data_IF_143947885315
#
_entry.id   IF_143947885315
#
_cell.length_a   1.000
_cell.length_b   1.000
_cell.length_c   1.000
_cell.angle_alpha   90.00
_cell.angle_beta   90.00
_cell.angle_gamma   90.00
#
_symmetry.space_group_name_H-M   'P 1'
#
loop_
_entity.id
_entity.type
_entity.pdbx_description
1 polymer ?
#
# COMPACT_ATOMS: atom_id res chain seq x y z
N UNK A 1 2.50 12.63 -10.41
CA UNK A 1 2.82 11.38 -9.95
C UNK A 1 1.26 10.39 -9.70
N UNK A 2 2.03 9.27 -9.68
CA UNK A 2 0.88 8.06 -9.85
C UNK A 2 1.10 7.54 -8.48
N UNK A 3 0.04 7.24 -7.62
CA UNK A 3 -0.25 6.58 -6.50
C UNK A 3 -1.02 5.40 -6.56
N UNK A 4 -0.40 4.01 -5.61
CA UNK A 4 -0.53 3.23 -6.12
C UNK A 4 -0.79 2.37 -4.53
N UNK A 5 -1.89 1.60 -4.17
CA UNK A 5 -1.84 1.52 -2.98
C UNK A 5 -2.17 -0.29 -2.93
N UNK A 6 -0.79 -0.72 -2.46
CA UNK A 6 -0.51 -2.17 -2.30
C UNK A 6 -1.26 -2.27 -0.84
N UNK A 7 -1.85 -3.81 -0.88
CA UNK A 7 -2.40 -4.69 0.13
C UNK A 7 -1.73 -5.71 0.10
N UNK A 8 -1.53 -6.12 1.46
CA UNK A 8 -0.10 -7.42 1.81
C UNK A 8 1.10 -7.53 1.28
N UNK A 9 1.73 -6.17 0.83
CA UNK A 9 3.10 -5.66 0.53
C UNK A 9 4.44 -6.56 1.01
N UNK A 10 3.98 -7.13 2.20
CA UNK A 10 5.46 -8.25 2.49
C UNK A 10 5.27 -9.42 1.89
N UNK A 11 4.10 -9.85 1.05
CA UNK A 11 3.98 -11.23 0.15
C UNK A 11 4.57 -10.82 -1.11
N UNK A 12 4.69 -12.65 -1.93
CA UNK A 12 5.28 -11.96 -2.72
C UNK A 12 5.13 -11.12 -3.77
N UNK A 13 4.07 -11.26 -4.21
CA UNK A 13 3.27 -10.07 -5.28
C UNK A 13 3.65 -8.60 -5.07
N UNK A 14 3.31 -8.42 -3.80
CA UNK A 14 3.88 -6.94 -3.11
C UNK A 14 4.92 -6.57 -3.31
N UNK A 15 6.05 -7.34 -2.60
CA UNK A 15 7.39 -7.55 -3.28
C UNK A 15 7.64 -6.84 -4.49
N UNK A 16 7.12 -7.95 -5.39
CA UNK A 16 7.35 -7.63 -7.42
C UNK A 16 7.04 -6.41 -7.50
N UNK A 17 5.88 -5.60 -6.88
CA UNK A 17 5.42 -4.81 -7.35
C UNK A 17 5.69 -3.52 -6.93
N UNK A 18 6.43 -3.66 -5.86
CA UNK A 18 7.50 -3.07 -5.22
C UNK A 18 8.84 -2.64 -6.14
N UNK A 19 9.27 -3.85 -6.65
CA UNK A 19 10.24 -3.98 -7.59
C UNK A 19 10.43 -3.44 -9.48
N UNK A 20 9.06 -3.31 -9.71
CA UNK A 20 8.52 -3.40 -11.10
C UNK A 20 8.16 -2.38 -11.11
N UNK A 21 7.40 -1.15 -10.08
CA UNK A 21 6.79 -0.10 -10.10
C UNK A 21 7.56 1.24 -9.21
N UNK A 22 9.14 0.75 -8.25
CA UNK A 22 9.24 1.86 -8.50
C UNK A 22 10.25 2.90 -8.28
N UNK A 23 9.65 4.02 -8.72
CA UNK A 23 10.28 5.30 -9.80
C UNK A 23 10.30 6.00 -8.78
N UNK A 24 10.46 7.55 -9.37
CA UNK A 24 10.39 8.62 -8.92
C UNK A 24 8.71 9.61 -9.38
N UNK A 25 8.26 8.42 -10.34
CA UNK A 25 6.97 9.23 -10.76
C UNK A 25 5.66 8.03 -10.35
N UNK A 26 6.43 7.17 -9.61
CA UNK A 26 5.01 6.41 -8.81
C UNK A 26 5.32 6.35 -7.35
N UNK A 27 4.24 7.04 -6.28
CA UNK A 27 4.46 6.73 -5.09
C UNK A 27 3.46 5.57 -4.66
N UNK A 28 4.25 4.75 -4.20
CA UNK A 28 3.83 3.19 -3.32
C UNK A 28 3.12 3.40 -1.83
N UNK A 29 1.63 3.08 -1.84
CA UNK A 29 1.09 3.17 -0.27
C UNK A 29 1.07 1.71 0.26
N UNK A 30 2.22 1.09 0.79
CA UNK A 30 2.48 -0.07 1.27
C UNK A 30 1.82 -0.15 2.29
N UNK A 31 1.05 -1.72 2.38
CA UNK A 31 -0.08 -1.30 3.68
C UNK A 31 0.26 -3.04 3.83
N UNK A 32 0.00 -3.45 4.79
CA UNK A 32 -0.32 -4.88 5.31
C UNK A 32 -0.99 -5.05 7.00
N UNK A 33 -1.03 -5.95 6.91
CA UNK A 33 -1.51 -6.35 8.81
C UNK A 33 -0.45 -5.79 9.17
N UNK A 34 0.92 -5.93 9.22
CA UNK A 34 1.68 -5.91 10.35
C UNK A 34 2.46 -4.51 9.78
N UNK A 35 2.65 -3.29 10.93
CA UNK A 35 3.02 -2.39 10.48
C UNK A 35 4.53 -2.58 10.13
N UNK A 36 5.59 -1.91 9.50
CA UNK A 36 6.80 -2.16 9.33
C UNK A 36 7.28 -0.78 9.17
N UNK A 37 8.64 -0.94 8.29
CA UNK A 37 9.19 0.37 7.80
C UNK A 37 8.53 1.00 6.67
N UNK A 38 7.68 2.10 6.79
CA UNK A 38 7.32 2.39 5.11
C UNK A 38 6.09 1.55 4.97
N UNK A 39 5.84 1.07 6.09
CA UNK A 39 4.20 0.06 5.74
C UNK A 39 3.29 0.40 7.03
N UNK A 40 2.05 0.85 6.06
CA UNK A 40 1.05 1.05 6.86
C UNK A 40 -0.07 -0.21 7.23
N UNK A 41 0.01 -0.05 8.73
CA UNK A 41 -0.96 -1.52 9.26
C UNK A 41 -2.28 -0.76 8.77
N UNK A 42 -2.66 -2.10 8.26
CA UNK A 42 -3.67 -1.82 7.13
C UNK A 42 -4.60 -3.19 7.34
N UNK A 43 -5.86 -3.90 7.89
CA UNK A 43 -6.51 -5.29 7.66
C UNK A 43 -7.50 -4.83 6.70
N UNK A 44 -7.42 -5.17 5.45
CA UNK A 44 -8.46 -5.40 4.59
C UNK A 44 -9.90 -5.73 4.99
N UNK A 45 -9.95 -6.43 5.70
CA UNK A 45 -11.90 -6.84 6.20
C UNK A 45 -11.99 -5.52 7.06
N UNK A 46 -11.27 -4.84 7.72
CA UNK A 46 -12.14 -3.76 8.13
C UNK A 46 -12.36 -2.17 7.14
N UNK A 47 -13.39 -2.32 6.75
CA UNK A 47 -13.72 -1.71 6.12
C UNK A 47 -13.59 -0.45 6.01
N UNK A 48 -14.02 0.31 7.45
CA UNK A 48 -14.21 1.41 7.34
C UNK A 48 -12.71 2.16 6.83
N UNK A 49 -11.44 1.39 7.94
CA UNK A 49 -9.86 1.57 7.82
C UNK A 49 -9.36 1.67 6.34
N UNK A 50 -9.95 0.62 4.94
CA UNK A 50 -9.47 0.61 3.47
C UNK A 50 -10.42 2.04 3.26
N UNK A 51 -11.49 2.54 3.30
CA UNK A 51 -12.17 3.59 2.76
C UNK A 51 -11.51 4.61 3.44
N UNK A 52 -11.15 5.01 4.96
CA UNK A 52 -10.49 5.94 5.13
C UNK A 52 -9.19 6.32 4.64
N UNK A 53 -7.97 5.01 4.78
CA UNK A 53 -6.88 5.32 3.78
C UNK A 53 -7.28 6.09 2.07
N UNK A 54 -7.98 4.95 1.14
CA UNK A 54 -8.34 5.35 0.03
C UNK A 54 -8.92 6.79 -0.39
N UNK A 55 -9.39 7.68 0.90
CA UNK A 55 -9.89 9.12 0.65
C UNK A 55 -8.90 9.31 1.38
N UNK A 56 -8.32 9.10 1.87
CA UNK A 56 -6.83 10.01 2.58
C UNK A 56 -5.94 10.15 1.27
N UNK A 57 -5.27 8.71 0.80
CA UNK A 57 -4.50 9.10 -0.33
C UNK A 57 -4.96 9.38 -1.59
N UNK A 58 -6.19 8.81 -1.66
CA UNK A 58 -6.58 9.25 -3.24
C UNK A 58 -6.00 8.62 -4.12
N UNK A 59 -5.43 7.49 -4.60
CA UNK A 59 -4.93 6.40 -4.94
C UNK A 59 -5.14 6.39 -6.20
#
# INVERSE_FOLDING_TARGET
MKKILVTGCNGQLGRAINQEYASDDVKLINTDVVEGERILALDITDVEAVVALVEKEQP
#
